data_IF_404215685511
#
_entry.id   IF_404215685511
#
_cell.length_a   1.000
_cell.length_b   1.000
_cell.length_c   1.000
_cell.angle_alpha   90.00
_cell.angle_beta   90.00
_cell.angle_gamma   90.00
#
_symmetry.space_group_name_H-M   'P 1'
#
loop_
_entity.id
_entity.type
_entity.pdbx_description
1 polymer ?
#
# COMPACT_ATOMS: atom_id res chain seq x y z
N UNK A 1 -14.63 -52.28 -61.06
CA UNK A 1 -14.48 -50.87 -60.59
C UNK A 1 -15.20 -50.88 -58.98
N UNK A 2 -14.70 -51.63 -57.59
CA UNK A 2 -15.76 -51.74 -56.59
C UNK A 2 -16.03 -50.34 -55.92
N UNK A 3 -17.52 -51.30 -56.19
CA UNK A 3 -18.37 -49.60 -55.78
C UNK A 3 -18.92 -49.91 -54.38
N UNK A 4 -19.14 -49.17 -53.19
CA UNK A 4 -19.24 -49.36 -51.96
C UNK A 4 -20.72 -49.63 -51.39
N UNK A 5 -20.68 -50.25 -51.03
CA UNK A 5 -22.59 -50.76 -50.26
C UNK A 5 -23.07 -49.28 -49.75
N UNK A 6 -24.30 -49.29 -50.40
CA UNK A 6 -24.93 -47.92 -49.48
C UNK A 6 -25.09 -47.99 -47.91
N UNK A 7 -24.77 -49.00 -47.83
CA UNK A 7 -24.14 -49.19 -45.74
C UNK A 7 -23.43 -49.02 -45.31
N UNK A 8 -22.36 -49.11 -46.42
CA UNK A 8 -20.59 -48.38 -46.02
C UNK A 8 -20.54 -46.67 -46.08
N UNK A 9 -21.26 -46.32 -47.24
CA UNK A 9 -20.98 -44.43 -47.06
C UNK A 9 -22.59 -44.00 -45.84
N UNK A 10 -23.18 -44.83 -45.91
CA UNK A 10 -23.79 -44.51 -44.12
C UNK A 10 -22.81 -44.79 -43.11
N UNK A 11 -22.16 -45.73 -43.18
CA UNK A 11 -21.92 -45.87 -41.72
C UNK A 11 -20.04 -44.88 -41.55
N UNK A 12 -20.13 -44.87 -42.59
CA UNK A 12 -18.62 -43.71 -42.68
C UNK A 12 -19.04 -42.39 -42.65
N UNK A 13 -20.47 -41.92 -43.39
CA UNK A 13 -20.91 -40.46 -42.62
C UNK A 13 -21.00 -40.54 -41.43
N UNK A 14 -21.76 -41.43 -41.03
CA UNK A 14 -21.92 -41.54 -39.48
C UNK A 14 -21.15 -41.76 -38.85
N UNK A 15 -20.49 -42.02 -38.84
CA UNK A 15 -18.50 -41.90 -38.13
C UNK A 15 -17.97 -40.73 -38.09
N UNK A 16 -18.04 -40.19 -38.94
CA UNK A 16 -17.63 -38.84 -39.22
C UNK A 16 -18.43 -38.20 -38.84
N UNK A 17 -19.52 -37.47 -38.38
CA UNK A 17 -20.50 -36.82 -38.01
C UNK A 17 -20.63 -36.84 -36.44
N UNK A 18 -20.46 -38.23 -35.36
CA UNK A 18 -19.92 -38.46 -34.56
C UNK A 18 -18.72 -37.98 -33.83
N UNK A 19 -17.60 -37.84 -34.70
CA UNK A 19 -16.43 -37.49 -34.32
C UNK A 19 -16.34 -36.23 -34.59
N UNK A 20 -16.99 -35.81 -35.28
CA UNK A 20 -17.48 -34.01 -35.32
C UNK A 20 -17.43 -33.42 -34.02
N UNK A 21 -18.95 -33.90 -33.74
CA UNK A 21 -19.53 -33.59 -32.20
C UNK A 21 -18.72 -33.54 -31.36
N UNK A 22 -18.11 -34.95 -31.17
CA UNK A 22 -17.18 -35.14 -30.08
C UNK A 22 -15.51 -34.24 -30.35
N UNK A 23 -15.47 -33.95 -31.20
CA UNK A 23 -14.07 -32.81 -31.30
C UNK A 23 -14.80 -31.13 -30.86
N UNK A 24 -15.68 -31.17 -31.77
CA UNK A 24 -16.69 -29.89 -30.54
C UNK A 24 -17.09 -29.65 -28.91
N UNK A 25 -17.70 -30.76 -28.69
CA UNK A 25 -17.70 -30.55 -27.30
C UNK A 25 -16.51 -30.98 -26.17
N UNK A 26 -15.09 -31.47 -26.67
CA UNK A 26 -13.83 -31.25 -26.47
C UNK A 26 -13.25 -29.91 -26.52
N UNK A 27 -13.60 -29.07 -27.50
CA UNK A 27 -13.22 -27.85 -27.77
C UNK A 27 -13.61 -27.20 -26.64
N UNK A 28 -15.35 -26.72 -27.18
CA UNK A 28 -16.19 -26.12 -26.10
C UNK A 28 -16.10 -26.53 -24.54
N UNK A 29 -15.17 -27.17 -24.14
CA UNK A 29 -15.25 -28.09 -22.94
C UNK A 29 -13.80 -27.03 -22.06
N UNK A 30 -12.95 -27.17 -23.24
CA UNK A 30 -11.71 -26.63 -23.04
C UNK A 30 -11.31 -25.33 -22.93
N UNK A 31 -12.38 -24.43 -23.77
CA UNK A 31 -12.29 -23.15 -23.86
C UNK A 31 -13.38 -22.78 -23.17
N UNK A 32 -14.53 -23.69 -22.29
CA UNK A 32 -14.97 -23.06 -20.68
C UNK A 32 -14.24 -22.90 -19.80
N UNK A 33 -13.10 -24.05 -19.56
CA UNK A 33 -12.23 -24.35 -18.72
C UNK A 33 -11.17 -23.16 -18.73
N UNK A 34 -11.10 -22.62 -19.95
CA UNK A 34 -10.06 -21.77 -20.07
C UNK A 34 -10.62 -20.56 -19.41
N UNK A 35 -11.60 -20.07 -19.93
CA UNK A 35 -12.52 -18.91 -19.36
C UNK A 35 -12.75 -18.74 -18.22
N UNK A 36 -12.74 -19.95 -17.18
CA UNK A 36 -13.29 -20.18 -15.86
C UNK A 36 -11.92 -19.65 -15.28
N UNK A 37 -10.92 -20.10 -15.04
CA UNK A 37 -9.57 -19.69 -14.77
C UNK A 37 -9.13 -18.41 -15.21
N UNK A 38 -9.66 -17.83 -16.15
CA UNK A 38 -8.92 -16.24 -17.08
C UNK A 38 -10.04 -15.81 -15.65
N UNK A 39 -11.26 -15.47 -15.82
CA UNK A 39 -12.05 -15.01 -15.09
C UNK A 39 -11.21 -14.73 -13.40
N UNK A 40 -11.19 -16.18 -12.97
CA UNK A 40 -10.20 -16.17 -11.33
C UNK A 40 -9.53 -15.35 -10.94
N UNK A 41 -8.16 -15.83 -12.06
CA UNK A 41 -7.19 -14.46 -12.53
C UNK A 41 -7.17 -13.23 -12.06
N UNK A 42 -8.44 -12.95 -13.15
CA UNK A 42 -8.80 -11.45 -13.05
C UNK A 42 -9.47 -11.05 -12.09
N UNK A 43 -9.97 -11.91 -10.84
CA UNK A 43 -10.71 -11.31 -9.67
C UNK A 43 -9.39 -11.30 -8.48
N UNK A 44 -8.71 -12.23 -8.33
CA UNK A 44 -7.62 -12.23 -8.24
C UNK A 44 -6.41 -10.83 -8.09
N UNK A 45 -6.20 -10.38 -9.39
CA UNK A 45 -5.57 -9.46 -9.82
C UNK A 45 -5.85 -8.30 -9.38
N UNK A 46 -7.13 -7.94 -9.33
CA UNK A 46 -8.20 -6.95 -8.79
C UNK A 46 -7.70 -7.32 -7.58
N UNK A 47 -7.81 -7.48 -6.50
CA UNK A 47 -7.58 -8.11 -5.50
C UNK A 47 -6.59 -7.35 -4.87
N UNK A 48 -5.11 -7.58 -5.87
CA UNK A 48 -3.63 -7.54 -5.45
C UNK A 48 -3.53 -5.75 -6.01
N UNK A 49 -4.41 -5.25 -7.14
CA UNK A 49 -4.51 -4.22 -7.21
C UNK A 49 -4.74 -3.07 -6.43
N UNK A 50 -6.01 -3.34 -5.66
CA UNK A 50 -6.69 -2.53 -4.41
C UNK A 50 -5.91 -2.58 -3.22
N UNK A 51 -4.76 -3.78 -3.08
CA UNK A 51 -4.17 -4.22 -1.81
C UNK A 51 -2.40 -3.06 -2.16
N UNK A 52 -2.37 -3.42 -3.67
CA UNK A 52 -1.25 -2.34 -3.64
C UNK A 52 -1.10 -1.00 -3.65
N UNK A 53 -2.38 -0.52 -4.12
CA UNK A 53 -2.81 1.01 -3.97
C UNK A 53 -2.80 1.12 -2.60
N UNK A 54 -3.63 0.84 -2.18
CA UNK A 54 -3.37 0.60 -0.41
C UNK A 54 -1.87 0.71 0.45
N UNK A 55 -1.20 -0.13 0.07
CA UNK A 55 0.52 -0.25 0.56
C UNK A 55 0.51 0.99 0.56
N UNK A 56 0.94 1.53 -1.57
CA UNK A 56 1.39 2.60 -1.67
C UNK A 56 1.01 4.25 -0.91
N UNK A 57 -0.45 4.50 -0.49
CA UNK A 57 -1.34 5.20 0.21
C UNK A 57 -0.90 5.27 1.55
N UNK A 58 -0.84 4.22 2.04
CA UNK A 58 0.16 4.38 3.15
C UNK A 58 1.32 4.39 3.45
N UNK A 59 2.27 4.10 2.94
CA UNK A 59 3.75 4.73 2.71
C UNK A 59 3.74 6.03 2.31
N UNK A 60 3.11 6.53 1.23
CA UNK A 60 2.97 7.84 1.52
C UNK A 60 2.84 8.81 2.61
N UNK A 61 1.98 8.48 3.52
CA UNK A 61 1.99 8.57 4.96
C UNK A 61 2.57 8.21 5.62
N UNK A 62 3.63 7.04 5.64
CA UNK A 62 4.83 6.91 6.36
C UNK A 62 5.67 7.54 6.25
N UNK A 63 5.62 8.74 4.94
CA UNK A 63 7.01 9.93 4.84
C UNK A 63 6.50 11.15 5.41
N UNK A 64 5.15 11.16 6.02
CA UNK A 64 4.89 12.23 6.86
C UNK A 64 5.30 11.91 8.98
N UNK A 65 5.55 10.40 8.97
CA UNK A 65 6.74 10.23 9.77
C UNK A 65 7.81 10.95 10.32
N UNK A 66 8.28 11.17 8.74
CA UNK A 66 9.94 12.19 9.12
C UNK A 66 9.29 13.56 9.69
N UNK A 67 8.44 14.12 8.98
CA UNK A 67 8.00 15.53 9.64
C UNK A 67 7.40 15.43 10.61
N UNK A 68 6.88 13.92 11.77
CA UNK A 68 6.13 13.97 12.87
C UNK A 68 7.71 14.18 13.79
N UNK A 69 8.61 13.34 13.58
CA UNK A 69 10.20 13.10 14.14
C UNK A 69 10.87 14.83 14.18
N UNK A 70 10.18 15.12 12.72
CA UNK A 70 11.07 16.83 13.26
C UNK A 70 10.59 17.55 13.76
N UNK A 71 8.95 17.62 13.75
CA UNK A 71 8.49 18.30 14.94
C UNK A 71 8.55 17.79 16.12
N UNK A 72 9.04 16.53 16.90
CA UNK A 72 8.66 16.64 17.96
C UNK A 72 10.18 16.84 18.46
N UNK A 73 11.36 16.49 17.41
CA UNK A 73 12.43 17.11 17.90
C UNK A 73 12.17 18.63 18.47
N UNK A 74 11.67 19.28 17.51
CA UNK A 74 11.86 20.95 17.52
C UNK A 74 11.16 21.51 19.13
N UNK A 75 9.94 20.30 19.81
CA UNK A 75 9.00 20.33 20.85
C UNK A 75 10.15 20.06 21.79
N UNK A 76 10.98 19.04 21.68
CA UNK A 76 11.56 18.59 22.65
C UNK A 76 13.17 19.96 22.82
N UNK A 77 13.68 20.24 22.04
CA UNK A 77 14.49 21.47 21.80
C UNK A 77 13.84 22.40 22.61
N UNK A 78 12.61 22.81 22.54
CA UNK A 78 12.06 24.49 23.35
C UNK A 78 11.86 23.85 24.42
N UNK A 79 10.68 22.39 24.98
CA UNK A 79 11.32 21.99 26.32
C UNK A 79 12.04 22.21 27.24
N UNK A 80 13.83 21.63 26.67
CA UNK A 80 14.89 21.75 27.25
C UNK A 80 15.28 23.24 27.43
N UNK A 81 14.54 24.04 26.46
CA UNK A 81 15.31 25.53 26.49
C UNK A 81 14.64 26.09 27.70
N UNK A 82 13.32 26.22 27.72
CA UNK A 82 12.29 26.54 28.79
C UNK A 82 12.62 26.45 30.12
N UNK A 83 13.28 25.00 30.32
CA UNK A 83 14.00 24.25 31.69
C UNK A 83 15.05 24.97 32.02
N UNK A 84 15.57 25.26 30.95
CA UNK A 84 16.56 26.04 31.14
C UNK A 84 17.07 27.35 31.71
N UNK A 85 15.90 28.40 31.06
CA UNK A 85 15.65 29.53 31.34
C UNK A 85 15.12 29.56 32.66
N UNK A 86 14.29 28.83 32.94
CA UNK A 86 13.57 28.45 34.30
C UNK A 86 14.44 28.49 35.47
N UNK A 87 15.48 27.67 35.06
CA UNK A 87 16.58 27.29 36.14
C UNK A 87 17.50 28.68 36.12
N UNK A 88 17.96 29.39 35.34
CA UNK A 88 18.29 31.00 35.60
C UNK A 88 17.89 31.47 36.42
N UNK A 89 16.51 31.77 35.69
CA UNK A 89 15.61 32.68 36.43
C UNK A 89 15.52 32.56 37.81
N UNK A 90 15.51 31.05 38.06
CA UNK A 90 16.18 30.46 39.98
C UNK A 90 16.93 31.21 40.48
N UNK A 91 18.08 30.30 39.78
CA UNK A 91 19.54 30.71 40.38
C UNK A 91 19.41 32.43 40.45
N UNK A 92 18.95 33.45 39.44
CA UNK A 92 19.23 34.57 39.42
C UNK A 92 17.95 35.40 40.55
N UNK A 93 17.38 34.95 41.26
CA UNK A 93 15.75 34.97 42.15
C UNK A 93 16.68 34.74 43.28
N UNK A 94 17.50 33.69 43.56
CA UNK A 94 18.43 33.39 44.64
C UNK A 94 19.28 34.51 45.39
N UNK A 95 19.82 35.12 44.64
CA UNK A 95 21.05 36.05 44.02
C UNK A 95 20.58 37.33 44.42
N UNK A 96 18.99 37.44 44.15
CA UNK A 96 18.68 39.22 43.82
C UNK A 96 18.08 39.23 45.08
N UNK A 97 18.69 40.18 46.23
CA UNK A 97 18.52 41.47 47.01
C UNK A 97 16.89 41.87 46.47
N UNK A 98 16.42 41.92 45.69
CA UNK A 98 14.65 42.74 44.83
C UNK A 98 15.45 43.60 44.18
N UNK A 99 14.33 43.59 43.10
CA UNK A 99 13.93 45.31 42.30
C UNK A 99 13.72 46.66 43.21
N UNK A 100 14.18 47.50 42.68
CA UNK A 100 15.28 47.46 41.30
C UNK A 100 16.43 47.26 41.61
N UNK A 101 17.13 46.72 42.79
CA UNK A 101 18.52 47.02 43.14
C UNK A 101 19.00 45.96 42.05
N UNK A 102 18.42 45.08 41.79
CA UNK A 102 18.88 43.24 41.14
C UNK A 102 19.05 44.08 39.54
N UNK A 103 18.14 44.85 38.93
CA UNK A 103 17.84 44.95 37.32
C UNK A 103 19.34 46.57 37.28
N UNK A 104 19.17 47.25 38.27
CA UNK A 104 19.86 48.49 38.03
C UNK A 104 21.80 48.68 38.90
N UNK A 105 21.94 47.22 39.35
CA UNK A 105 23.25 46.86 39.62
C UNK A 105 24.65 47.16 38.64
N UNK A 106 25.98 47.20 39.16
CA UNK A 106 26.72 47.45 38.73
C UNK A 106 27.23 46.21 38.07
N UNK A 107 26.72 44.94 37.96
CA UNK A 107 27.38 44.14 36.84
C UNK A 107 26.19 44.34 35.71
N UNK A 108 25.40 45.05 34.80
CA UNK A 108 25.30 45.27 33.70
C UNK A 108 25.30 46.96 33.24
N UNK A 109 26.19 47.78 33.84
CA UNK A 109 26.69 48.98 33.32
C UNK A 109 27.44 48.34 32.05
N UNK A 110 27.12 49.26 30.83
CA UNK A 110 27.95 48.47 29.50
C UNK A 110 29.12 48.86 29.58
#
# INVERSE_FOLDING_TARGET
>A
MIHPSLDTVRTVWTISLAVFVVVLIVVAALLTLILRTAREIKTGVSLIWNVGQRVANNTIQLAMLHKTNLVAAQILTSAVGIIGATAAIKEHAGECPGCPACVLGPRWAP
#
